data_IF_400198228271
#
_entry.id   IF_400198228271
#
_cell.length_a   1.000
_cell.length_b   1.000
_cell.length_c   1.000
_cell.angle_alpha   90.00
_cell.angle_beta   90.00
_cell.angle_gamma   90.00
#
_symmetry.space_group_name_H-M   'P 1'
#
loop_
_entity.id
_entity.type
_entity.pdbx_description
1 polymer ?
#
# COMPACT_ATOMS: atom_id res chain seq x y z
N UNK A 1 8.77 30.54 -3.00
CA UNK A 1 9.26 29.48 -3.66
C UNK A 1 8.06 27.92 -4.03
N UNK A 2 7.22 28.08 -4.48
CA UNK A 2 6.29 27.08 -4.83
C UNK A 2 6.82 25.99 -5.51
N UNK A 3 6.69 24.25 -4.78
CA UNK A 3 6.65 23.18 -5.31
C UNK A 3 5.71 23.00 -6.32
N UNK A 4 5.84 22.55 -7.51
CA UNK A 4 4.70 22.12 -8.04
C UNK A 4 4.33 20.59 -7.56
N UNK A 5 2.90 20.68 -7.16
CA UNK A 5 1.73 19.83 -6.78
C UNK A 5 1.71 18.84 -8.02
N UNK A 6 2.58 17.91 -8.22
CA UNK A 6 1.95 16.38 -9.04
C UNK A 6 0.51 16.36 -8.73
N UNK A 7 -0.29 16.96 -9.76
CA UNK A 7 -1.64 16.63 -10.07
C UNK A 7 -2.16 15.14 -10.93
N UNK A 8 -3.23 14.69 -10.58
CA UNK A 8 -3.17 13.45 -10.60
C UNK A 8 -4.86 13.15 -11.41
N UNK A 9 -4.77 12.78 -12.39
CA UNK A 9 -6.47 12.71 -13.04
C UNK A 9 -6.89 11.13 -13.08
N UNK A 10 -8.12 11.21 -13.37
CA UNK A 10 -8.78 10.22 -12.96
C UNK A 10 -9.25 9.73 -14.18
N UNK A 11 -9.04 8.40 -14.82
CA UNK A 11 -9.92 8.14 -16.40
C UNK A 11 -10.64 6.41 -15.80
N UNK A 12 -11.93 6.85 -15.86
CA UNK A 12 -12.90 5.75 -15.71
C UNK A 12 -13.33 5.05 -16.85
N UNK A 13 -13.62 3.99 -17.12
CA UNK A 13 -14.20 3.65 -18.46
C UNK A 13 -15.14 2.02 -17.58
N UNK A 14 -16.07 1.70 -18.61
CA UNK A 14 -16.80 0.68 -18.16
C UNK A 14 -16.71 -0.78 -19.50
N UNK A 15 -16.38 -1.64 -19.22
CA UNK A 15 -16.35 -2.91 -20.20
C UNK A 15 -17.75 -3.30 -20.63
N UNK A 16 -17.56 -4.48 -21.34
CA UNK A 16 -18.85 -5.04 -22.22
C UNK A 16 -19.38 -5.67 -20.92
N UNK A 17 -19.22 -6.01 -19.71
CA UNK A 17 -19.92 -6.60 -18.72
C UNK A 17 -20.34 -5.85 -17.67
N UNK A 18 -20.51 -4.61 -18.12
CA UNK A 18 -20.76 -3.06 -17.02
C UNK A 18 -19.50 -3.02 -15.76
N UNK A 19 -18.53 -3.51 -15.85
CA UNK A 19 -17.68 -3.61 -14.61
C UNK A 19 -17.14 -1.88 -14.76
N UNK A 20 -17.25 -1.20 -14.13
CA UNK A 20 -16.66 0.20 -13.54
C UNK A 20 -15.14 0.20 -13.23
N UNK A 21 -13.96 0.56 -14.20
CA UNK A 21 -12.85 0.79 -14.45
C UNK A 21 -12.19 2.57 -13.93
N UNK A 22 -11.22 1.98 -12.81
CA UNK A 22 -10.88 3.73 -12.52
C UNK A 22 -8.87 3.57 -12.74
N UNK A 23 -8.45 4.07 -13.76
CA UNK A 23 -6.97 4.44 -13.59
C UNK A 23 -6.60 5.44 -13.42
N UNK A 24 -5.94 5.94 -12.34
CA UNK A 24 -5.42 7.12 -11.78
C UNK A 24 -3.48 7.38 -12.40
N UNK A 25 -3.56 8.34 -13.17
CA UNK A 25 -2.44 9.08 -13.63
C UNK A 25 -1.81 10.40 -13.49
N UNK A 26 -0.46 10.25 -12.98
CA UNK A 26 0.30 11.57 -13.19
C UNK A 26 0.15 12.40 -14.45
N UNK A 27 -0.57 13.92 -13.93
CA UNK A 27 -0.54 14.84 -15.09
C UNK A 27 -1.37 15.75 -14.45
N UNK A 28 -1.36 16.97 -15.56
CA UNK A 28 -2.27 17.84 -15.39
C UNK A 28 -3.03 17.94 -17.28
N UNK A 29 -2.97 17.27 -17.76
CA UNK A 29 -3.53 16.98 -19.31
C UNK A 29 -4.38 15.57 -19.34
N UNK A 30 -5.28 15.67 -19.70
CA UNK A 30 -5.81 14.16 -20.57
C UNK A 30 -4.94 13.54 -21.05
N UNK A 31 -4.79 12.13 -20.66
CA UNK A 31 -4.07 11.33 -21.51
C UNK A 31 -5.11 11.21 -22.99
N UNK A 32 -4.15 11.33 -24.34
CA UNK A 32 -4.73 11.19 -25.58
C UNK A 32 -5.12 9.40 -25.60
N UNK A 33 -5.85 9.58 -26.88
CA UNK A 33 -6.50 8.35 -26.87
C UNK A 33 -6.26 7.05 -27.19
N UNK A 34 -4.35 7.65 -27.19
CA UNK A 34 -3.09 6.62 -27.48
C UNK A 34 -3.03 5.69 -26.02
N UNK A 35 -2.58 6.73 -25.28
CA UNK A 35 -2.47 6.72 -23.30
C UNK A 35 -3.78 6.17 -22.86
N UNK A 36 -4.93 6.41 -23.29
CA UNK A 36 -6.25 5.98 -22.88
C UNK A 36 -6.31 4.31 -22.99
N UNK A 37 -6.09 3.93 -24.59
CA UNK A 37 -6.09 2.38 -25.03
C UNK A 37 -5.20 1.65 -24.09
N UNK A 38 -4.16 2.36 -23.81
CA UNK A 38 -3.17 2.02 -23.08
C UNK A 38 -3.75 1.16 -21.64
N UNK A 39 -4.09 2.21 -21.10
CA UNK A 39 -4.41 1.95 -19.67
C UNK A 39 -5.82 0.78 -19.54
N UNK A 40 -6.72 1.23 -20.72
CA UNK A 40 -7.73 -0.08 -20.73
C UNK A 40 -6.81 -1.33 -21.21
N UNK A 41 -6.10 -1.28 -21.82
CA UNK A 41 -5.48 -2.80 -21.97
C UNK A 41 -5.00 -3.09 -20.80
N UNK A 42 -3.63 -2.24 -19.94
CA UNK A 42 -3.30 -3.29 -18.72
C UNK A 42 -4.85 -3.70 -17.99
N UNK A 43 -5.32 -2.20 -17.88
CA UNK A 43 -7.02 -2.69 -16.97
C UNK A 43 -7.34 -4.17 -17.61
N UNK A 44 -7.35 -4.50 -18.68
CA UNK A 44 -8.09 -5.53 -19.06
C UNK A 44 -7.46 -6.98 -18.94
N UNK A 45 -5.95 -7.02 -18.74
CA UNK A 45 -4.79 -7.83 -18.50
C UNK A 45 -4.81 -8.27 -17.08
N UNK A 46 -5.10 -7.15 -16.20
CA UNK A 46 -5.36 -7.46 -14.59
C UNK A 46 -6.54 -7.89 -14.16
N UNK A 47 -7.53 -7.62 -15.01
CA UNK A 47 -8.87 -8.40 -14.99
C UNK A 47 -9.05 -10.01 -15.03
N UNK A 48 -8.38 -10.45 -16.34
CA UNK A 48 -8.14 -11.72 -17.34
C UNK A 48 -7.33 -12.75 -15.95
N UNK A 49 -6.43 -11.86 -14.87
CA UNK A 49 -5.83 -12.85 -13.86
C UNK A 49 -6.39 -12.69 -12.96
N UNK A 50 -6.92 -11.77 -12.64
CA UNK A 50 -8.17 -11.69 -11.28
C UNK A 50 -9.19 -13.10 -11.74
N UNK A 51 -9.94 -12.61 -12.86
CA UNK A 51 -11.14 -13.93 -13.10
C UNK A 51 -10.66 -15.14 -13.30
N UNK A 52 -9.44 -15.62 -13.84
CA UNK A 52 -8.81 -17.15 -13.86
C UNK A 52 -8.29 -17.09 -12.13
N UNK A 53 -8.10 -16.37 -11.41
CA UNK A 53 -7.67 -16.91 -9.82
C UNK A 53 -9.36 -17.30 -9.10
N UNK A 54 -10.02 -16.04 -9.56
CA UNK A 54 -11.69 -16.56 -9.00
C UNK A 54 -12.20 -17.18 -9.68
N UNK A 55 -12.18 -18.22 -11.01
CA UNK A 55 -12.19 -19.21 -11.30
C UNK A 55 -11.94 -20.74 -10.66
N UNK A 56 -10.83 -20.28 -9.58
CA UNK A 56 -10.08 -21.14 -8.96
C UNK A 56 -10.93 -21.78 -7.72
N UNK A 57 -11.49 -20.25 -7.25
CA UNK A 57 -12.18 -20.69 -5.78
C UNK A 57 -13.52 -20.58 -5.60
N UNK A 58 -14.66 -21.13 -6.36
CA UNK A 58 -15.76 -21.00 -5.97
C UNK A 58 -16.55 -22.33 -5.64
N UNK A 59 -16.86 -22.13 -4.36
CA UNK A 59 -17.38 -22.91 -3.36
C UNK A 59 -18.62 -22.24 -3.23
N UNK A 60 -19.83 -22.76 -3.01
CA UNK A 60 -20.98 -21.26 -3.20
C UNK A 60 -21.42 -20.97 -1.54
N UNK A 61 -21.60 -19.72 -1.43
CA UNK A 61 -22.08 -19.27 -0.06
C UNK A 61 -21.77 -17.96 0.26
N UNK A 62 -21.72 -16.88 -0.39
CA UNK A 62 -21.12 -15.32 0.04
C UNK A 62 -22.56 -14.53 -0.64
N UNK A 63 -23.13 -14.11 0.77
CA UNK A 63 -24.39 -13.21 0.87
C UNK A 63 -23.73 -11.89 0.73
N UNK A 64 -25.13 -10.98 0.16
CA UNK A 64 -24.72 -9.58 -0.44
C UNK A 64 -24.46 -8.30 0.61
N UNK A 65 -23.51 -7.51 0.06
CA UNK A 65 -22.99 -6.92 0.95
C UNK A 65 -24.22 -5.42 1.35
N UNK A 66 -24.40 -5.20 3.00
CA UNK A 66 -25.10 -4.31 3.60
C UNK A 66 -24.57 -3.73 4.27
N UNK A 67 -23.85 -2.41 4.50
CA UNK A 67 -23.43 -1.37 5.80
C UNK A 67 -22.23 -1.57 6.42
N UNK A 68 -21.60 -0.48 6.30
CA UNK A 68 -21.43 0.80 7.18
C UNK A 68 -20.69 0.14 8.80
N UNK A 69 -19.67 0.39 8.68
CA UNK A 69 -18.40 0.02 10.21
C UNK A 69 -19.26 1.41 10.97
N UNK A 70 -20.01 1.06 11.77
CA UNK A 70 -20.57 1.17 13.14
C UNK A 70 -20.63 0.41 14.05
N UNK A 71 -20.00 0.23 14.96
CA UNK A 71 -19.84 -0.17 16.64
C UNK A 71 -19.84 -1.90 16.07
N UNK A 72 -18.86 -3.16 16.83
CA UNK A 72 -18.94 -3.16 18.49
C UNK A 72 -17.18 -3.49 18.78
N UNK A 73 -16.72 -2.81 19.44
CA UNK A 73 -15.39 -3.17 20.03
C UNK A 73 -15.86 -4.38 21.60
N UNK A 74 -15.53 -5.92 20.44
CA UNK A 74 -15.80 -6.69 21.44
C UNK A 74 -14.56 -7.48 21.41
N UNK A 75 -14.01 -6.91 22.75
CA UNK A 75 -12.53 -7.54 23.20
C UNK A 75 -12.53 -9.16 23.30
N UNK A 76 -12.49 -9.89 22.32
CA UNK A 76 -12.68 -11.00 23.20
C UNK A 76 -11.30 -11.83 23.55
N UNK A 77 -11.75 -11.74 25.07
CA UNK A 77 -10.33 -12.20 25.93
C UNK A 77 -9.90 -13.41 26.15
N UNK A 78 -10.13 -14.52 24.96
CA UNK A 78 -10.17 -15.26 24.88
C UNK A 78 -8.41 -16.13 23.89
N UNK A 79 -8.36 -14.84 23.49
CA UNK A 79 -6.82 -15.26 22.46
C UNK A 79 -5.70 -14.26 23.34
N UNK A 80 -4.69 -14.61 23.77
CA UNK A 80 -3.42 -13.47 24.18
C UNK A 80 -3.42 -12.43 23.20
N UNK A 81 -3.02 -11.47 23.60
CA UNK A 81 -2.76 -10.61 22.59
C UNK A 81 -1.26 -10.87 22.23
N UNK A 82 -0.72 -10.78 21.16
CA UNK A 82 0.59 -11.41 20.34
C UNK A 82 1.37 -10.72 20.93
N UNK A 83 2.31 -11.23 21.83
CA UNK A 83 3.54 -10.56 22.74
C UNK A 83 4.28 -10.10 21.42
N UNK A 84 4.53 -8.63 21.18
CA UNK A 84 5.02 -7.64 20.26
C UNK A 84 6.50 -8.35 19.91
N UNK A 85 6.64 -8.07 18.87
CA UNK A 85 8.00 -9.13 18.38
C UNK A 85 8.98 -7.89 18.77
N UNK A 86 10.47 -8.10 17.73
CA UNK A 86 11.27 -7.11 17.98
C UNK A 86 11.08 -5.84 17.99
N UNK A 87 10.88 -4.54 17.96
CA UNK A 87 10.41 -3.42 17.55
C UNK A 87 11.47 -3.21 16.28
N UNK A 88 10.82 -2.23 14.88
CA UNK A 88 11.57 -1.59 14.08
C UNK A 88 12.79 -1.15 14.90
N UNK A 89 13.90 -0.78 14.50
CA UNK A 89 15.51 -0.31 14.46
C UNK A 89 15.71 0.92 13.78
N UNK A 90 15.23 2.12 14.08
CA UNK A 90 15.43 3.40 13.45
C UNK A 90 16.58 3.18 12.74
N UNK A 91 17.99 2.77 13.04
CA UNK A 91 18.46 2.18 12.68
C UNK A 91 19.12 1.08 11.08
N UNK A 92 18.64 0.32 11.44
CA UNK A 92 18.27 -0.56 10.77
C UNK A 92 17.60 0.11 9.31
N UNK A 93 16.55 0.75 9.63
CA UNK A 93 15.45 1.27 8.43
C UNK A 93 16.36 2.39 7.87
N UNK A 94 17.20 3.22 8.21
CA UNK A 94 18.01 3.78 7.34
C UNK A 94 19.27 3.17 6.47
N UNK A 95 19.63 2.54 7.18
CA UNK A 95 20.33 1.51 6.01
C UNK A 95 19.44 0.38 5.29
N UNK A 96 18.82 -0.09 5.21
CA UNK A 96 17.37 -0.63 4.76
C UNK A 96 17.53 0.79 3.08
N UNK A 97 16.80 1.65 3.78
CA UNK A 97 16.42 2.91 2.74
C UNK A 97 17.78 3.28 2.08
N UNK A 98 18.93 3.30 2.70
CA UNK A 98 20.22 3.40 1.59
C UNK A 98 20.41 2.31 0.92
N UNK A 99 20.27 0.36 1.34
CA UNK A 99 20.86 -0.40 0.22
C UNK A 99 19.64 -0.34 -0.59
N UNK A 100 18.75 -0.31 -0.19
CA UNK A 100 17.38 -0.23 -1.17
C UNK A 100 17.04 0.83 -2.47
N UNK A 101 17.43 2.19 -1.57
CA UNK A 101 17.66 2.71 -3.18
C UNK A 101 18.48 3.11 -3.54
N UNK A 102 20.01 1.92 -3.38
CA UNK A 102 21.18 2.67 -4.40
C UNK A 102 20.74 1.41 -4.94
N UNK A 103 20.00 0.19 -4.89
CA UNK A 103 19.83 -0.60 -5.79
C UNK A 103 18.59 -0.78 -6.68
N UNK A 104 17.59 0.18 -6.12
CA UNK A 104 16.76 0.52 -7.46
C UNK A 104 16.90 1.92 -8.20
N UNK A 105 17.88 2.40 -7.81
CA UNK A 105 18.83 3.50 -8.80
C UNK A 105 19.22 2.79 -9.94
N UNK A 106 20.07 1.38 -9.98
CA UNK A 106 20.72 1.05 -10.38
C UNK A 106 19.60 -0.42 -11.63
N UNK A 107 18.27 -0.83 -11.00
CA UNK A 107 17.07 -1.07 -11.97
C UNK A 107 16.80 0.02 -12.52
N UNK A 108 16.14 1.12 -12.39
CA UNK A 108 15.65 2.04 -12.99
C UNK A 108 16.56 2.78 -14.03
N UNK A 109 17.95 2.41 -13.89
CA UNK A 109 19.18 3.31 -15.31
C UNK A 109 18.66 1.90 -16.13
N UNK A 110 18.29 0.50 -15.84
CA UNK A 110 18.73 -0.63 -16.72
C UNK A 110 16.94 -1.11 -17.12
N UNK A 111 16.26 -0.41 -16.90
CA UNK A 111 14.85 -0.61 -16.45
C UNK A 111 14.45 -0.26 -18.37
N UNK A 112 14.62 0.54 -18.83
CA UNK A 112 14.27 1.14 -20.35
C UNK A 112 14.70 0.05 -21.30
N UNK A 113 16.38 -0.31 -21.06
CA UNK A 113 16.73 -1.45 -21.81
C UNK A 113 16.33 -2.74 -21.58
N UNK A 114 15.91 -3.09 -20.99
CA UNK A 114 15.91 -4.11 -20.50
C UNK A 114 13.74 -4.47 -21.10
N UNK A 115 13.30 -3.37 -20.73
CA UNK A 115 11.84 -3.73 -20.87
C UNK A 115 11.27 -2.94 -22.10
N UNK A 116 12.37 -1.99 -22.46
CA UNK A 116 11.55 -1.19 -23.82
C UNK A 116 10.62 0.15 -23.09
N UNK A 117 10.49 0.52 -22.17
CA UNK A 117 9.57 1.33 -21.94
C UNK A 117 10.58 2.33 -20.76
N UNK A 118 9.90 3.49 -20.58
CA UNK A 118 10.68 3.98 -19.23
C UNK A 118 10.18 3.39 -17.96
N UNK A 119 11.11 3.45 -16.68
CA UNK A 119 10.29 2.82 -15.67
C UNK A 119 9.31 4.09 -15.23
N UNK A 120 8.40 4.15 -13.97
CA UNK A 120 7.77 4.47 -13.28
C UNK A 120 8.62 5.47 -12.36
N UNK A 121 7.75 6.30 -11.67
CA UNK A 121 8.26 7.24 -10.35
C UNK A 121 8.55 6.02 -8.96
N UNK A 122 9.83 5.57 -9.08
CA UNK A 122 10.42 4.42 -8.07
C UNK A 122 11.08 5.65 -7.57
N UNK A 123 10.37 6.01 -5.92
CA UNK A 123 11.08 6.32 -4.89
C UNK A 123 10.83 5.62 -3.43
N UNK A 124 12.36 6.20 -3.04
CA UNK A 124 12.07 6.07 -0.99
C UNK A 124 12.20 7.52 -0.55
N UNK A 125 11.10 7.76 -0.34
CA UNK A 125 11.33 9.37 -0.01
C UNK A 125 11.60 9.29 1.93
N UNK A 126 12.84 10.08 2.23
CA UNK A 126 12.96 10.26 3.56
C UNK A 126 12.08 11.07 4.02
N UNK A 127 11.81 11.21 5.37
CA UNK A 127 11.20 11.53 6.19
C UNK A 127 11.61 13.21 6.14
N UNK A 128 10.22 14.22 5.88
CA UNK A 128 10.73 15.45 6.12
C UNK A 128 9.93 16.23 7.02
N UNK A 129 10.64 17.42 7.65
CA UNK A 129 9.93 17.68 8.78
C UNK A 129 8.55 18.08 8.29
N UNK A 130 7.79 18.69 7.37
CA UNK A 130 6.15 18.23 7.22
C UNK A 130 5.62 16.46 7.11
N UNK A 131 6.19 15.92 6.91
CA UNK A 131 5.83 14.46 7.04
C UNK A 131 5.95 14.36 8.82
N UNK A 132 7.26 14.30 9.49
CA UNK A 132 7.08 14.33 11.03
C UNK A 132 6.47 15.36 11.84
N UNK A 133 5.68 16.63 11.21
CA UNK A 133 3.96 16.95 11.15
C UNK A 133 3.27 16.55 11.36
N UNK A 134 3.19 15.57 10.50
CA UNK A 134 1.90 15.05 10.16
C UNK A 134 1.80 13.55 10.49
N UNK A 135 2.95 12.96 10.88
CA UNK A 135 2.97 11.74 11.72
C UNK A 135 2.62 12.05 13.47
N UNK A 136 2.95 13.31 13.33
CA UNK A 136 2.32 13.85 15.14
C UNK A 136 0.76 14.40 14.78
N UNK A 137 0.60 14.55 13.83
CA UNK A 137 -1.42 15.04 13.85
C UNK A 137 -1.63 13.71 13.76
N UNK A 138 -1.09 12.88 13.34
CA UNK A 138 -1.90 11.41 12.86
C UNK A 138 -2.32 10.59 14.59
N UNK A 139 -0.66 10.66 14.78
CA UNK A 139 -0.90 10.63 16.85
C UNK A 139 -2.03 11.26 17.63
N UNK A 140 -2.02 12.34 17.50
CA UNK A 140 -3.19 12.93 18.03
C UNK A 140 -4.61 12.60 17.78
N UNK A 141 -5.06 11.90 16.48
CA UNK A 141 -6.19 11.73 16.18
C UNK A 141 -6.07 9.98 16.73
N UNK A 142 -4.73 8.91 16.73
CA UNK A 142 -5.46 7.85 17.63
C UNK A 142 -4.12 7.21 17.81
N UNK A 143 -3.32 6.55 18.76
CA UNK A 143 -2.24 5.82 18.82
C UNK A 143 -1.44 5.21 17.78
N UNK A 144 -0.62 5.87 17.28
CA UNK A 144 0.21 4.88 15.94
C UNK A 144 0.84 3.90 16.45
N UNK A 145 0.60 3.18 16.25
CA UNK A 145 1.54 1.57 15.76
C UNK A 145 3.00 2.02 16.06
N UNK A 146 4.04 0.90 17.20
CA UNK A 146 5.32 1.88 17.39
C UNK A 146 6.26 2.00 16.40
N UNK A 147 6.35 0.34 15.64
CA UNK A 147 6.82 0.09 14.42
C UNK A 147 6.50 1.35 13.13
N UNK A 148 5.25 1.59 13.30
CA UNK A 148 5.00 2.80 12.21
C UNK A 148 5.39 3.72 12.17
N UNK A 149 5.07 4.55 13.98
CA UNK A 149 6.07 5.46 14.10
C UNK A 149 7.63 5.91 13.97
N UNK A 150 8.26 4.56 14.45
CA UNK A 150 9.45 4.48 13.44
C UNK A 150 9.88 4.65 12.06
N UNK A 151 9.28 4.05 11.53
CA UNK A 151 8.60 3.94 10.00
C UNK A 151 8.82 5.88 9.35
N UNK A 152 7.90 6.12 9.99
CA UNK A 152 7.51 7.71 9.94
C UNK A 152 8.56 8.77 10.61
N UNK A 153 9.48 8.10 11.16
CA UNK A 153 10.55 9.41 11.55
C UNK A 153 11.54 9.16 10.65
N UNK A 154 11.66 8.06 9.70
CA UNK A 154 12.66 7.88 8.57
C UNK A 154 12.52 7.96 7.26
N UNK A 155 11.05 7.71 7.26
CA UNK A 155 10.42 7.40 5.56
C UNK A 155 9.37 7.93 5.58
N UNK A 156 9.36 9.21 4.62
CA UNK A 156 7.75 10.11 4.91
C UNK A 156 7.00 8.81 3.79
N UNK A 157 7.47 8.04 2.70
CA UNK A 157 6.76 7.38 1.67
C UNK A 157 7.80 6.73 0.77
N UNK A 158 7.43 5.55 0.30
CA UNK A 158 7.84 5.03 -0.97
C UNK A 158 6.67 4.59 -1.90
N UNK A 159 7.48 4.69 -2.64
CA UNK A 159 6.66 4.65 -4.58
C UNK A 159 7.58 3.45 -5.17
N UNK A 160 7.61 2.16 -5.19
CA UNK A 160 7.96 1.64 -5.97
C UNK A 160 7.00 0.90 -7.16
N UNK A 161 6.22 1.48 -7.99
CA UNK A 161 5.72 0.33 -9.27
C UNK A 161 5.83 -0.57 -10.21
N UNK A 162 7.38 -0.59 -10.20
CA UNK A 162 7.66 -1.58 -10.96
C UNK A 162 8.13 -2.35 -10.76
N UNK A 163 8.59 -2.78 -8.90
CA UNK A 163 8.92 -3.83 -8.54
C UNK A 163 7.81 -4.40 -7.90
N UNK A 164 7.87 -5.98 -9.04
CA UNK A 164 6.71 -6.94 -9.08
C UNK A 164 5.15 -6.26 -9.55
N UNK A 165 4.23 -6.36 -8.68
CA UNK A 165 2.49 -6.23 -8.84
C UNK A 165 2.70 -4.41 -7.89
N UNK A 166 4.17 -4.18 -7.73
CA UNK A 166 4.12 -2.60 -6.98
C UNK A 166 3.50 -2.79 -5.39
N UNK A 167 4.95 -1.79 -4.80
CA UNK A 167 4.81 -1.63 -3.24
C UNK A 167 4.48 -0.08 -3.54
N UNK A 168 3.87 0.24 -2.47
CA UNK A 168 3.98 1.34 -2.07
C UNK A 168 3.34 1.66 -0.08
N UNK A 169 4.17 2.58 0.21
CA UNK A 169 4.02 3.27 1.86
C UNK A 169 3.53 4.32 1.37
N UNK A 170 2.58 4.76 1.86
CA UNK A 170 1.65 5.67 2.20
C UNK A 170 2.11 6.59 3.24
N UNK A 171 2.61 7.81 2.92
CA UNK A 171 2.92 9.21 3.96
C UNK A 171 2.00 9.31 4.77
N UNK A 172 2.31 9.59 6.18
CA UNK A 172 1.45 10.31 7.21
C UNK A 172 0.36 10.93 7.26
N UNK A 173 0.37 11.80 6.15
CA UNK A 173 -0.17 12.74 5.72
C UNK A 173 -2.00 11.85 4.76
N UNK A 174 -1.28 11.12 4.16
CA UNK A 174 -2.12 10.11 3.44
C UNK A 174 -2.74 8.96 4.29
N UNK A 175 -2.22 8.60 5.16
CA UNK A 175 -3.06 7.58 6.28
C UNK A 175 -3.72 7.89 6.91
N UNK A 176 -3.70 9.53 7.28
CA UNK A 176 -4.63 10.37 8.05
C UNK A 176 -5.70 10.73 7.29
N UNK A 177 -5.84 10.57 5.68
CA UNK A 177 -6.94 10.88 5.32
C UNK A 177 -7.44 9.22 4.60
N UNK A 178 -6.73 7.90 4.74
CA UNK A 178 -7.45 7.23 4.82
C UNK A 178 -8.55 6.91 5.95
N UNK A 179 -7.56 6.64 7.61
CA UNK A 179 -8.46 7.00 8.40
C UNK A 179 -9.75 7.89 8.89
N UNK A 180 -9.47 8.62 8.21
CA UNK A 180 -10.58 10.01 8.37
C UNK A 180 -11.93 9.43 7.41
N UNK A 181 -11.61 8.65 6.46
CA UNK A 181 -12.31 8.54 5.66
C UNK A 181 -13.01 7.35 5.43
N UNK A 182 -12.47 6.11 5.81
CA UNK A 182 -12.55 4.42 5.91
C UNK A 182 -12.98 4.20 7.05
N UNK A 183 -12.15 4.91 8.21
CA UNK A 183 -11.52 4.21 9.46
C UNK A 183 -10.15 3.39 9.36
N UNK A 184 -10.40 2.41 10.29
CA UNK A 184 -9.04 1.49 10.87
C UNK A 184 -9.91 -0.12 10.64
N UNK A 185 -9.32 -0.75 9.97
CA UNK A 185 -9.08 -2.33 9.83
C UNK A 185 -9.52 -2.94 11.26
N UNK A 186 -10.36 -4.08 10.94
CA UNK A 186 -10.83 -5.05 12.46
C UNK A 186 -9.79 -6.04 11.78
N UNK A 187 -8.74 -5.82 12.72
CA UNK A 187 -7.74 -6.78 12.04
C UNK A 187 -8.00 -8.26 14.09
N UNK A 188 -8.12 -9.64 13.75
CA UNK A 188 -8.16 -10.46 15.15
C UNK A 188 -6.73 -9.86 15.64
N UNK A 189 -7.23 -10.12 17.34
CA UNK A 189 -5.15 -10.16 17.99
C UNK A 189 -5.28 -8.58 17.75
N UNK A 190 -5.52 -7.49 17.08
CA UNK A 190 -5.00 -6.42 17.28
C UNK A 190 -5.83 -4.99 18.24
N UNK A 191 -5.42 -4.37 18.71
CA UNK A 191 -6.71 -3.43 19.72
C UNK A 191 -6.50 -2.17 18.58
N UNK A 192 -5.65 -1.86 17.68
CA UNK A 192 -6.07 -1.12 16.61
C UNK A 192 -4.78 -1.23 15.15
N UNK A 193 -5.28 -1.43 13.91
CA UNK A 193 -4.53 -1.49 12.78
C UNK A 193 -4.64 -0.08 11.92
N UNK A 194 -3.48 0.10 11.29
CA UNK A 194 -3.68 0.85 10.38
C UNK A 194 -3.14 0.66 8.81
N UNK A 195 -3.72 0.91 7.96
CA UNK A 195 -3.30 0.73 6.67
C UNK A 195 -2.49 1.96 6.36
N UNK A 196 -1.12 1.25 6.05
CA UNK A 196 -0.54 2.03 6.04
C UNK A 196 0.69 1.98 4.17
N UNK A 197 0.02 1.13 3.80
CA UNK A 197 0.67 1.00 2.51
C UNK A 197 -0.26 0.48 1.65
N UNK A 198 -0.15 0.18 -0.08
CA UNK A 198 -0.76 -0.45 -0.54
C UNK A 198 0.14 -1.19 -2.32
N UNK A 199 -0.36 -2.22 -2.87
CA UNK A 199 0.36 -3.11 -3.80
C UNK A 199 -0.70 -2.14 -5.13
N UNK A 200 0.44 -2.31 -6.39
CA UNK A 200 -0.39 -1.73 -7.35
C UNK A 200 -1.71 -2.42 -8.06
N UNK A 201 -1.69 -3.75 -7.24
CA UNK A 201 -3.26 -4.34 -7.69
C UNK A 201 -4.05 -3.81 -6.92
N UNK A 202 -4.19 -3.21 -5.91
CA UNK A 202 -5.03 -2.43 -4.92
C UNK A 202 -5.69 -3.04 -3.53
N UNK A 203 -4.91 -4.31 -3.33
CA UNK A 203 -4.70 -4.50 -1.93
C UNK A 203 -4.08 -3.77 -0.50
N UNK A 204 -4.29 -3.56 0.47
CA UNK A 204 -3.91 -3.01 1.28
C UNK A 204 -3.10 -3.69 2.27
N UNK A 205 -1.86 -2.97 2.63
CA UNK A 205 -1.06 -3.12 4.02
C UNK A 205 -1.44 -2.62 5.19
N UNK A 206 -1.68 -3.67 6.61
CA UNK A 206 -2.11 -3.07 7.48
C UNK A 206 -1.07 -3.38 8.79
N UNK A 207 -0.66 -2.71 9.74
CA UNK A 207 0.07 -3.16 10.63
C UNK A 207 -0.61 -2.51 12.24
N UNK A 208 -0.63 -3.03 13.11
CA UNK A 208 -0.62 -2.82 14.40
C UNK A 208 0.37 -3.02 15.34
N UNK A 209 -0.44 -2.85 16.73
CA UNK A 209 0.65 -2.57 17.88
C UNK A 209 1.73 -3.70 17.82
N UNK A 210 1.39 -5.29 17.60
CA UNK A 210 2.14 -6.45 17.46
C UNK A 210 3.52 -6.28 16.48
N UNK A 211 3.48 -5.19 15.43
CA UNK A 211 4.24 -4.73 14.98
C UNK A 211 4.68 -5.95 13.38
N UNK A 212 3.03 -6.95 13.40
CA UNK A 212 2.84 -7.62 12.57
C UNK A 212 2.33 -7.17 11.03
N UNK A 213 2.65 -7.23 9.67
CA UNK A 213 1.89 -7.20 8.46
C UNK A 213 0.85 -7.65 8.29
N UNK A 214 -0.11 -7.23 7.71
CA UNK A 214 -0.99 -7.83 6.92
C UNK A 214 -1.75 -7.44 5.61
N UNK A 215 -1.94 -7.85 4.44
CA UNK A 215 -2.29 -7.50 3.20
C UNK A 215 -3.93 -8.45 3.29
N UNK A 216 -4.76 -7.29 2.61
CA UNK A 216 -6.03 -7.36 2.26
C UNK A 216 -6.35 -8.49 1.53
N UNK A 217 -7.24 -9.43 1.44
CA UNK A 217 -7.13 -10.64 0.92
C UNK A 217 -7.98 -9.85 -0.76
N UNK A 218 -8.86 -9.16 -0.84
CA UNK A 218 -9.45 -8.30 -1.86
C UNK A 218 -8.84 -6.96 -2.35
N UNK A 219 -8.96 -6.37 -3.36
CA UNK A 219 -8.52 -5.06 -3.94
C UNK A 219 -10.16 -3.87 -2.81
N UNK A 220 -10.12 -4.34 -1.78
CA UNK A 220 -10.90 -3.06 -1.41
C UNK A 220 -10.97 -2.70 0.13
N UNK A 221 -10.77 -1.87 1.23
CA UNK A 221 -10.70 -1.37 2.16
C UNK A 221 -11.64 -2.55 3.09
N UNK A 222 -12.69 -3.05 2.58
CA UNK A 222 -13.52 -3.72 3.28
C UNK A 222 -13.35 -5.05 3.29
N UNK A 223 -12.31 -5.68 2.80
CA UNK A 223 -12.08 -7.27 2.50
C UNK A 223 -11.08 -7.55 3.92
N UNK A 224 -11.10 -9.10 4.34
CA UNK A 224 -10.37 -9.32 5.24
C UNK A 224 -9.44 -9.36 4.99
N UNK A 225 -7.93 -9.83 6.51
CA UNK A 225 -6.40 -9.61 6.52
C UNK A 225 -5.77 -10.72 6.62
N UNK A 226 -5.04 -11.12 5.87
CA UNK A 226 -4.00 -12.09 6.02
C UNK A 226 -2.48 -12.01 6.54
N UNK A 227 -2.34 -12.46 7.07
CA UNK A 227 -0.88 -12.27 7.71
C UNK A 227 0.12 -12.34 6.52
N UNK A 228 0.95 -11.54 6.28
CA UNK A 228 2.16 -11.60 5.65
C UNK A 228 3.78 -11.20 5.90
N UNK A 229 4.04 -10.81 6.78
CA UNK A 229 4.81 -10.85 7.53
C UNK A 229 5.01 -10.53 9.39
N UNK A 230 5.80 -11.21 9.96
CA UNK A 230 5.94 -11.41 11.00
C UNK A 230 6.14 -10.24 11.79
N UNK A 231 7.16 -9.15 10.83
CA UNK A 231 7.43 -7.99 11.66
C UNK A 231 7.36 -6.72 10.44
N UNK A 232 7.50 -5.72 10.63
CA UNK A 232 7.56 -4.43 9.55
C UNK A 232 8.48 -4.56 8.88
N UNK A 233 9.79 -5.13 10.04
CA UNK A 233 11.24 -5.24 9.67
C UNK A 233 11.33 -5.94 7.98
N UNK A 234 11.01 -7.72 8.42
CA UNK A 234 10.37 -8.77 7.49
C UNK A 234 10.09 -8.03 6.59
N UNK A 235 8.79 -7.76 6.48
CA UNK A 235 8.06 -7.21 5.19
C UNK A 235 9.03 -6.21 4.22
N UNK A 236 9.66 -5.17 5.00
CA UNK A 236 10.44 -4.11 4.52
C UNK A 236 11.43 -4.94 4.09
N UNK A 237 12.58 -5.89 4.44
CA UNK A 237 13.58 -7.02 4.15
C UNK A 237 12.64 -7.41 2.77
N UNK A 238 11.65 -8.53 2.94
CA UNK A 238 11.39 -8.83 1.93
C UNK A 238 11.51 -7.79 0.70
N UNK A 239 11.01 -6.69 0.59
CA UNK A 239 10.67 -5.54 -0.64
C UNK A 239 12.42 -5.24 -0.78
N UNK A 240 13.42 -5.08 -0.60
CA UNK A 240 14.33 -4.87 -0.31
C UNK A 240 14.90 -5.58 -1.08
N UNK A 241 15.11 -7.27 -0.92
CA UNK A 241 15.40 -8.35 -1.54
C UNK A 241 14.88 -8.29 -2.76
N UNK A 242 13.55 -8.38 -3.16
CA UNK A 242 13.05 -8.13 -4.20
C UNK A 242 13.93 -6.83 -5.31
N UNK A 243 14.26 -5.59 -5.10
CA UNK A 243 14.55 -4.84 -5.44
C UNK A 243 15.83 -5.12 -5.86
N UNK A 244 16.61 -6.02 -5.12
CA UNK A 244 18.65 -6.10 -5.32
C UNK A 244 18.19 -7.30 -6.44
N UNK A 245 17.50 -8.49 -6.55
CA UNK A 245 17.05 -9.32 -7.77
C UNK A 245 17.15 -8.66 -9.10
N UNK A 246 16.11 -7.46 -9.40
CA UNK A 246 15.93 -7.30 -10.69
C UNK A 246 16.83 -6.22 -11.89
#
# INVERSE_FOLDING_TARGET
MDEPTTQYQGYSWQDEDGAQHIALYPGSEEADEEGLARLRAMGARQLAELRAERAGEAGPGAARPGARWRRSLTVDLRNPTPLPGPRLDPQWLRAWCARTGTALTGFTRSFAARYGFPPGENALAPATDASLRAAGALGELLPVPPDLATLYGELDRASLPDVDNGYFVHSPAAVTGHVREYGTPAIGGERLALVFGSDGGGHLFATGHSGRVWRSTTASPDGDFTLVARTLEEFLDGIGRLVADL
#
